data_IF_923801602306
#
_entry.id   IF_923801602306
#
_cell.length_a   1.000
_cell.length_b   1.000
_cell.length_c   1.000
_cell.angle_alpha   90.00
_cell.angle_beta   90.00
_cell.angle_gamma   90.00
#
_symmetry.space_group_name_H-M   'P 1'
#
loop_
_entity.id
_entity.type
_entity.pdbx_description
1 polymer ?
#
# COMPACT_ATOMS: atom_id res chain seq x y z
N UNK A 1 -5.92 14.41 -11.64
CA UNK A 1 -5.33 13.17 -10.67
C UNK A 1 -4.11 14.30 -10.26
N UNK A 2 -4.29 14.56 -8.74
CA UNK A 2 -3.21 15.56 -7.14
C UNK A 2 -2.09 14.49 -6.95
N UNK A 3 -2.02 13.18 -7.93
CA UNK A 3 -0.88 12.34 -7.41
C UNK A 3 0.62 13.01 -7.79
N UNK A 4 1.29 13.02 -6.29
CA UNK A 4 2.65 12.94 -6.41
C UNK A 4 3.11 11.97 -6.35
N UNK A 5 4.40 11.70 -7.14
CA UNK A 5 5.22 10.55 -6.99
C UNK A 5 6.57 11.15 -7.02
N UNK A 6 7.20 10.54 -6.03
CA UNK A 6 9.42 10.25 -5.60
C UNK A 6 9.54 8.87 -5.53
N UNK A 7 10.78 8.77 -6.21
CA UNK A 7 11.28 7.66 -5.97
C UNK A 7 12.95 8.15 -5.09
N UNK A 8 13.29 7.52 -4.08
CA UNK A 8 13.82 7.74 -3.30
C UNK A 8 14.72 6.55 -2.65
N UNK A 9 16.18 6.48 -2.05
CA UNK A 9 16.78 5.79 -1.01
C UNK A 9 16.34 6.20 0.08
N UNK A 10 16.04 4.67 1.03
CA UNK A 10 15.75 4.94 2.82
C UNK A 10 16.64 3.13 2.89
N UNK A 11 16.93 3.87 4.50
CA UNK A 11 17.53 2.82 5.00
C UNK A 11 16.62 1.99 5.91
N UNK A 12 16.43 0.51 5.72
CA UNK A 12 15.20 -0.11 6.93
C UNK A 12 15.75 -1.05 7.01
N UNK A 13 14.91 -2.59 7.77
CA UNK A 13 15.13 -3.38 8.28
C UNK A 13 13.99 -4.22 7.69
N UNK A 14 14.18 -5.78 7.35
CA UNK A 14 12.92 -6.35 7.14
C UNK A 14 12.77 -7.33 7.82
N UNK A 15 13.39 -7.72 9.19
CA UNK A 15 13.68 -8.68 9.91
C UNK A 15 13.21 -8.46 11.46
N UNK A 16 13.00 -8.79 12.24
CA UNK A 16 12.79 -8.84 13.88
C UNK A 16 14.20 -8.52 14.22
N UNK A 17 15.12 -9.15 13.72
CA UNK A 17 16.77 -9.67 14.07
C UNK A 17 17.71 -9.23 13.22
N UNK A 18 16.92 -8.60 12.19
CA UNK A 18 17.96 -7.47 11.63
C UNK A 18 19.05 -6.50 12.32
N UNK A 19 20.54 -6.47 12.31
CA UNK A 19 21.08 -5.81 13.14
C UNK A 19 21.36 -4.26 12.57
N UNK A 20 21.66 -4.56 11.51
CA UNK A 20 22.11 -3.30 10.61
C UNK A 20 21.36 -2.50 9.61
N UNK A 21 20.97 -1.70 9.40
CA UNK A 21 19.80 -1.08 8.07
C UNK A 21 19.99 -1.91 6.41
N UNK A 22 19.94 -1.74 5.81
CA UNK A 22 19.93 -1.89 4.34
C UNK A 22 19.35 -1.26 3.94
N UNK A 23 20.21 -0.35 2.43
CA UNK A 23 19.69 0.59 1.44
C UNK A 23 18.66 -0.24 0.90
N UNK A 24 17.19 0.56 0.74
CA UNK A 24 16.13 0.38 -0.28
C UNK A 24 15.70 1.41 -1.06
N UNK A 25 15.03 1.02 -1.89
CA UNK A 25 14.31 2.21 -2.99
C UNK A 25 13.19 2.06 -2.49
N UNK A 26 12.48 3.08 -2.23
CA UNK A 26 11.24 3.63 -1.96
C UNK A 26 10.42 4.46 -2.52
N UNK A 27 9.19 4.11 -2.54
CA UNK A 27 8.54 4.88 -3.50
C UNK A 27 7.23 5.97 -2.66
N UNK A 28 7.21 7.25 -2.54
CA UNK A 28 6.67 7.91 -1.84
C UNK A 28 5.28 8.56 -2.58
N UNK A 29 4.25 8.17 -2.37
CA UNK A 29 3.57 8.44 -3.64
C UNK A 29 2.41 9.13 -2.57
N UNK A 30 1.51 10.36 -2.89
CA UNK A 30 0.67 11.44 -2.31
C UNK A 30 -0.38 11.23 -3.02
N UNK A 31 -1.65 11.12 -2.81
CA UNK A 31 -2.89 11.32 -3.37
C UNK A 31 -3.52 12.83 -2.79
N UNK A 32 -4.68 13.41 -3.76
CA UNK A 32 -5.27 14.32 -3.34
C UNK A 32 -6.75 13.64 -3.05
N UNK A 33 -7.13 13.76 -1.59
CA UNK A 33 -7.88 12.52 -1.20
C UNK A 33 -9.17 13.39 -1.83
N UNK A 34 -9.66 12.32 -1.85
CA UNK A 34 -11.61 12.60 -2.63
C UNK A 34 -11.89 11.86 -1.28
N UNK A 35 -13.01 12.95 -0.84
CA UNK A 35 -14.13 13.15 0.26
C UNK A 35 -14.69 11.20 -0.27
N UNK A 36 -14.63 10.99 1.08
CA UNK A 36 -15.33 9.40 0.76
C UNK A 36 -16.93 9.10 0.38
N UNK A 37 -17.04 10.44 0.34
CA UNK A 37 -18.73 10.51 -0.70
C UNK A 37 -19.77 10.38 -1.58
N UNK A 38 -18.60 9.77 -2.52
CA UNK A 38 -19.12 9.27 -4.14
C UNK A 38 -18.57 8.19 -4.28
N UNK A 39 -18.23 6.88 -2.92
CA UNK A 39 -18.64 5.89 -3.02
C UNK A 39 -19.79 5.00 -3.17
N UNK A 40 -20.79 6.20 -2.98
CA UNK A 40 -22.23 4.56 -2.72
C UNK A 40 -23.58 4.82 -3.53
N UNK A 41 -23.11 4.93 -4.36
CA UNK A 41 -24.32 5.22 -5.34
C UNK A 41 -24.02 4.46 -7.13
N UNK A 42 -23.16 3.10 -6.52
CA UNK A 42 -23.11 1.84 -7.32
C UNK A 42 -23.58 0.30 -7.36
N UNK A 43 -24.52 0.53 -5.66
CA UNK A 43 -24.66 -1.01 -5.69
C UNK A 43 -26.61 -1.05 -5.64
N UNK A 44 -26.62 -1.11 -6.59
CA UNK A 44 -28.44 -0.97 -6.88
C UNK A 44 -28.46 -2.64 -7.29
N UNK A 45 -28.96 -3.67 -6.42
CA UNK A 45 -29.22 -4.80 -7.58
C UNK A 45 -28.70 -5.84 -7.51
N UNK A 46 -28.47 -6.80 -6.54
CA UNK A 46 -28.98 -8.75 -6.46
C UNK A 46 -29.45 -9.15 -5.26
N UNK A 47 -30.53 -9.42 -4.62
CA UNK A 47 -31.13 -9.78 -3.75
C UNK A 47 -30.64 -11.52 -3.79
N UNK A 48 -29.88 -12.23 -2.83
CA UNK A 48 -30.13 -13.62 -2.55
C UNK A 48 -29.12 -13.92 -1.28
N UNK A 49 -29.35 -14.77 -0.43
CA UNK A 49 -28.53 -15.05 0.97
C UNK A 49 -27.44 -15.68 0.37
N UNK A 50 -25.80 -15.06 1.30
CA UNK A 50 -25.09 -16.45 1.81
C UNK A 50 -23.95 -15.90 1.53
N UNK A 51 -23.61 -15.83 3.20
CA UNK A 51 -21.81 -14.30 3.30
C UNK A 51 -21.18 -15.50 2.97
N UNK A 52 -19.99 -14.43 2.45
CA UNK A 52 -18.92 -14.57 2.76
C UNK A 52 -18.34 -12.96 2.31
N UNK A 53 -17.62 -12.54 3.38
CA UNK A 53 -16.16 -11.67 2.69
C UNK A 53 -16.37 -10.30 2.28
N UNK A 54 -16.35 -9.39 3.00
CA UNK A 54 -15.84 -8.27 3.02
C UNK A 54 -15.09 -7.92 1.34
N UNK A 55 -14.99 -7.56 0.41
CA UNK A 55 -14.31 -7.80 -1.10
C UNK A 55 -13.69 -6.05 -0.86
N UNK A 56 -12.66 -5.95 0.16
CA UNK A 56 -11.50 -5.33 0.60
C UNK A 56 -10.80 -5.84 0.16
N UNK A 57 -9.93 -5.74 -0.58
CA UNK A 57 -8.19 -6.65 -0.56
C UNK A 57 -7.10 -6.02 0.73
N UNK A 58 -8.20 -6.58 1.91
CA UNK A 58 -7.67 -6.94 3.03
C UNK A 58 -6.02 -7.44 2.88
N UNK A 59 -5.16 -6.82 3.21
CA UNK A 59 -3.88 -7.28 3.28
C UNK A 59 -3.51 -8.60 4.26
N UNK A 60 -3.03 -9.86 3.42
CA UNK A 60 -3.39 -10.66 4.30
C UNK A 60 -2.17 -10.75 5.32
N UNK A 61 -2.54 -10.80 6.82
CA UNK A 61 -2.15 -10.24 8.14
C UNK A 61 -1.15 -11.62 8.13
N UNK A 62 0.06 -11.24 8.31
CA UNK A 62 0.94 -12.26 9.21
C UNK A 62 0.70 -12.64 10.71
N UNK A 63 0.92 -14.09 10.51
CA UNK A 63 0.99 -14.69 11.97
C UNK A 63 2.37 -14.21 12.93
N UNK A 64 1.63 -13.82 13.92
CA UNK A 64 2.85 -13.32 14.84
C UNK A 64 4.32 -13.49 15.02
N UNK A 65 4.56 -15.28 14.84
CA UNK A 65 5.72 -15.74 14.74
C UNK A 65 6.46 -16.20 13.36
N UNK A 66 5.70 -15.10 12.71
CA UNK A 66 7.03 -14.52 11.44
C UNK A 66 8.46 -13.84 11.84
N UNK A 67 9.24 -14.37 11.49
CA UNK A 67 10.62 -13.35 11.68
C UNK A 67 10.72 -12.22 10.58
N UNK A 68 9.58 -11.96 10.02
CA UNK A 68 9.24 -10.70 8.91
C UNK A 68 8.76 -10.00 9.73
N UNK A 69 9.03 -8.49 9.15
CA UNK A 69 8.37 -7.40 9.74
C UNK A 69 7.50 -7.82 8.47
N UNK A 70 5.88 -6.67 8.96
CA UNK A 70 5.13 -6.97 7.62
C UNK A 70 5.44 -5.57 6.84
N UNK A 71 5.67 -4.82 7.41
CA UNK A 71 6.08 -3.62 6.54
C UNK A 71 7.64 -3.23 6.90
N UNK A 72 8.34 -2.88 6.04
CA UNK A 72 10.10 -2.72 6.23
C UNK A 72 9.64 -1.13 7.40
N UNK A 73 10.64 -1.53 8.12
CA UNK A 73 10.93 -0.31 9.44
C UNK A 73 12.39 0.26 8.92
N UNK A 74 11.99 1.80 8.74
CA UNK A 74 12.68 2.82 7.91
C UNK A 74 13.24 3.60 9.27
N UNK A 75 14.74 3.92 8.82
CA UNK A 75 14.92 5.32 10.02
C UNK A 75 14.60 6.21 9.98
N UNK A 76 13.69 6.56 8.69
CA UNK A 76 13.27 8.54 9.22
C UNK A 76 12.03 7.82 8.73
N UNK A 77 11.36 8.31 9.74
CA UNK A 77 9.79 7.87 10.75
C UNK A 77 8.60 8.40 9.33
N UNK A 78 9.09 9.29 8.89
CA UNK A 78 7.90 9.75 7.92
C UNK A 78 8.12 8.62 6.68
N UNK A 79 9.10 7.79 6.06
CA UNK A 79 9.04 6.63 5.75
C UNK A 79 8.23 5.71 5.67
N UNK A 80 8.12 5.51 7.06
CA UNK A 80 7.21 4.31 7.41
C UNK A 80 6.01 4.53 7.89
N UNK A 81 5.47 6.10 7.49
CA UNK A 81 3.97 6.46 7.36
C UNK A 81 3.38 5.99 6.02
N UNK A 82 2.50 5.24 6.24
CA UNK A 82 1.40 4.94 5.10
C UNK A 82 0.17 4.91 5.18
N UNK A 83 0.01 5.58 3.89
CA UNK A 83 -1.52 6.53 3.99
C UNK A 83 -1.73 5.78 2.60
N UNK A 84 -3.20 5.40 2.46
CA UNK A 84 -4.41 4.88 1.71
C UNK A 84 -4.64 5.89 0.29
N UNK A 85 -4.14 5.40 -0.55
CA UNK A 85 -3.98 5.60 -1.76
C UNK A 85 -5.43 5.11 -2.54
N UNK A 86 -6.13 6.47 -3.58
CA UNK A 86 -7.18 6.01 -4.41
C UNK A 86 -7.14 4.34 -5.36
N UNK A 87 -8.10 3.85 -5.79
CA UNK A 87 -7.35 2.56 -6.77
C UNK A 87 -7.08 3.13 -7.82
N UNK A 88 -7.82 4.08 -8.36
CA UNK A 88 -6.86 5.10 -9.49
C UNK A 88 -5.53 5.26 -9.41
N UNK A 89 -4.97 5.80 -8.29
CA UNK A 89 -3.40 6.12 -8.26
C UNK A 89 -2.76 4.78 -8.19
N UNK A 90 -3.29 3.94 -7.53
CA UNK A 90 -2.75 2.71 -7.06
C UNK A 90 -2.28 2.17 -8.54
N UNK A 91 -3.03 1.87 -9.10
CA UNK A 91 -3.31 1.31 -10.67
C UNK A 91 -1.88 2.42 -11.68
N UNK A 92 -2.28 3.70 -11.25
CA UNK A 92 -1.25 4.67 -12.27
C UNK A 92 0.39 3.94 -11.86
N UNK A 93 0.62 4.22 -10.39
CA UNK A 93 2.09 3.75 -9.51
C UNK A 93 2.78 2.19 -10.41
N UNK A 94 1.03 1.55 -10.16
CA UNK A 94 1.43 0.07 -10.96
C UNK A 94 1.79 -0.32 -12.43
N UNK A 95 1.40 0.68 -13.05
CA UNK A 95 1.75 0.76 -14.57
C UNK A 95 3.09 1.82 -14.60
N UNK A 96 3.59 2.10 -13.88
CA UNK A 96 4.75 3.33 -13.89
C UNK A 96 5.79 2.11 -13.25
N UNK A 97 5.62 1.06 -12.19
CA UNK A 97 6.11 0.29 -12.03
C UNK A 97 6.34 -0.81 -12.71
N UNK A 98 5.38 -1.52 -13.91
CA UNK A 98 5.61 -1.98 -14.84
C UNK A 98 6.15 -2.26 -16.30
N UNK A 99 6.59 -1.18 -16.67
CA UNK A 99 7.14 0.34 -17.98
C UNK A 99 8.78 -0.86 -17.32
N UNK A 100 8.83 -2.07 -16.97
CA UNK A 100 10.16 -2.63 -16.80
C UNK A 100 10.68 -3.21 -17.96
N UNK A 101 11.03 -2.50 -18.80
CA UNK A 101 11.88 -3.39 -20.44
C UNK A 101 13.14 -4.59 -19.81
N UNK A 102 12.41 -5.85 -19.85
CA UNK A 102 13.65 -6.68 -19.40
C UNK A 102 14.47 -6.70 -20.92
#
# INVERSE_FOLDING_TARGET
SGLSVEVTGSQGKRTKYQQNSTSQMIVRATSAAISKNDASELSANVDDQESPSESKSSRVEHNEDSFLLENVKYEDENDNKVSDLNVLDQSIILALCLDVKN
#
